data_IF_866161532586
#
_entry.id   IF_866161532586
#
_cell.length_a   1.000
_cell.length_b   1.000
_cell.length_c   1.000
_cell.angle_alpha   90.00
_cell.angle_beta   90.00
_cell.angle_gamma   90.00
#
_symmetry.space_group_name_H-M   'P 1'
#
loop_
_entity.id
_entity.type
_entity.pdbx_description
1 polymer ?
#
# COMPACT_ATOMS: atom_id res chain seq x y z
N UNK A 1 -1.54 -7.27 15.73
CA UNK A 1 -2.34 -6.50 14.98
C UNK A 1 -2.06 -4.92 15.26
N UNK A 2 -1.54 -4.67 14.09
CA UNK A 2 -0.77 -3.19 14.09
C UNK A 2 -1.92 -2.04 14.12
N UNK A 3 -1.52 -0.60 14.54
CA UNK A 3 -2.23 0.49 14.44
C UNK A 3 -1.36 1.64 13.81
N UNK A 4 -2.30 2.19 13.41
CA UNK A 4 -1.89 3.65 12.44
C UNK A 4 -2.74 4.68 13.22
N UNK A 5 -2.40 6.14 13.27
CA UNK A 5 -2.16 7.31 13.77
C UNK A 5 -1.73 8.25 12.79
N UNK A 6 -2.98 9.46 12.18
CA UNK A 6 -2.68 10.70 11.57
C UNK A 6 -2.40 11.73 12.53
N UNK A 7 -1.61 12.86 12.44
CA UNK A 7 -1.43 13.86 13.35
C UNK A 7 -1.01 14.84 12.62
N UNK A 8 -1.72 15.76 12.52
CA UNK A 8 -1.46 17.28 11.79
C UNK A 8 -0.82 18.38 13.02
N UNK A 9 0.39 19.03 13.09
CA UNK A 9 1.24 19.76 13.60
C UNK A 9 0.19 20.85 13.80
N UNK A 10 1.25 22.39 14.55
CA UNK A 10 0.42 23.35 14.89
C UNK A 10 1.51 23.99 13.37
N UNK A 11 2.14 23.42 13.15
CA UNK A 11 3.09 24.19 11.78
C UNK A 11 2.49 23.99 10.56
N UNK A 12 1.30 23.04 10.71
CA UNK A 12 0.92 22.47 9.25
C UNK A 12 1.41 21.38 8.43
N UNK A 13 2.00 20.82 9.16
CA UNK A 13 2.60 19.37 8.68
C UNK A 13 1.64 18.13 9.03
N UNK A 14 1.24 17.10 8.29
CA UNK A 14 0.55 15.92 8.00
C UNK A 14 1.40 14.97 8.45
N UNK A 15 1.44 14.17 9.36
CA UNK A 15 2.20 12.56 9.77
C UNK A 15 1.20 11.54 9.40
N UNK A 16 1.55 10.24 8.94
CA UNK A 16 0.92 9.03 8.76
C UNK A 16 2.24 8.28 9.94
N UNK A 17 1.58 7.78 11.30
CA UNK A 17 2.96 6.65 12.23
C UNK A 17 2.03 5.27 12.22
N UNK A 18 2.99 4.11 12.32
CA UNK A 18 2.18 3.35 12.36
C UNK A 18 3.37 2.58 13.65
N UNK A 19 2.59 1.14 14.12
CA UNK A 19 3.06 0.03 14.89
C UNK A 19 3.37 -0.77 14.01
N UNK A 20 4.52 -1.77 13.89
CA UNK A 20 4.06 -3.16 12.86
C UNK A 20 4.57 -4.15 14.20
N UNK A 21 3.18 -4.71 14.27
CA UNK A 21 3.07 -5.90 15.23
C UNK A 21 2.67 -7.04 14.81
N UNK A 22 3.87 -7.78 14.90
CA UNK A 22 3.68 -9.44 14.15
C UNK A 22 4.65 -10.41 15.14
N UNK A 23 4.15 -11.76 14.53
CA UNK A 23 4.67 -12.83 15.45
C UNK A 23 6.04 -12.88 16.04
N UNK A 24 6.99 -12.68 14.61
CA UNK A 24 8.20 -12.94 14.46
C UNK A 24 8.68 -11.85 13.58
N UNK A 25 10.17 -11.69 13.77
CA UNK A 25 10.99 -10.46 12.88
C UNK A 25 11.05 -10.39 11.48
N UNK A 26 10.57 -9.07 10.88
CA UNK A 26 10.40 -9.25 9.25
C UNK A 26 11.39 -8.63 8.68
N UNK A 27 12.64 -8.42 9.26
CA UNK A 27 13.88 -7.80 8.90
C UNK A 27 13.50 -6.66 7.98
N UNK A 28 12.78 -5.74 8.44
CA UNK A 28 12.55 -4.70 7.49
C UNK A 28 13.67 -3.22 8.01
N UNK A 29 13.80 -2.79 6.85
CA UNK A 29 14.79 -2.17 7.10
C UNK A 29 14.53 -0.46 5.92
N UNK A 30 14.92 0.87 6.38
CA UNK A 30 14.49 2.15 5.60
C UNK A 30 15.14 1.97 4.35
N UNK A 31 14.17 2.12 3.12
CA UNK A 31 14.17 1.68 2.24
C UNK A 31 14.12 3.63 1.25
N UNK A 32 14.85 3.66 0.19
CA UNK A 32 14.48 4.35 -0.70
C UNK A 32 14.49 3.73 -1.99
N UNK A 33 13.45 4.00 -2.79
CA UNK A 33 13.20 3.71 -4.06
C UNK A 33 13.21 4.96 -5.01
N UNK A 34 13.86 4.82 -6.24
CA UNK A 34 14.15 6.39 -7.28
C UNK A 34 12.80 5.83 -8.04
N UNK A 35 12.08 7.18 -8.53
CA UNK A 35 11.40 7.27 -9.99
C UNK A 35 11.53 6.40 -10.99
N UNK A 36 10.42 6.24 -11.92
CA UNK A 36 10.88 5.03 -12.95
C UNK A 36 11.03 3.94 -12.21
N UNK A 37 10.77 3.71 -11.35
CA UNK A 37 11.31 1.80 -11.28
C UNK A 37 10.36 0.84 -11.50
N UNK A 38 11.00 0.11 -11.76
CA UNK A 38 10.20 -1.46 -12.61
C UNK A 38 9.79 -2.25 -11.16
N UNK A 39 9.14 -3.21 -11.16
CA UNK A 39 9.04 -3.89 -10.25
C UNK A 39 8.31 -5.24 -10.98
N UNK A 40 8.78 -6.28 -10.69
CA UNK A 40 8.27 -7.72 -10.59
C UNK A 40 6.66 -7.81 -9.89
N UNK A 41 6.15 -8.40 -10.49
CA UNK A 41 4.66 -8.87 -9.64
C UNK A 41 4.69 -10.01 -9.67
N UNK A 42 4.10 -10.55 -8.39
CA UNK A 42 3.55 -12.29 -8.54
C UNK A 42 2.52 -12.53 -9.16
N UNK A 43 1.81 -11.33 -9.40
CA UNK A 43 0.05 -11.45 -9.89
C UNK A 43 0.28 -11.31 -11.20
N UNK A 44 1.02 -10.07 -11.99
CA UNK A 44 1.50 -9.88 -13.47
C UNK A 44 2.73 -9.87 -13.89
N UNK A 45 2.98 -11.17 -14.74
CA UNK A 45 4.18 -11.69 -15.43
C UNK A 45 4.42 -10.02 -15.92
N UNK A 46 4.36 -9.32 -16.27
CA UNK A 46 5.10 -7.87 -16.71
C UNK A 46 5.36 -6.84 -15.79
N UNK A 47 5.00 -7.15 -14.53
CA UNK A 47 5.29 -6.25 -13.23
C UNK A 47 4.40 -5.00 -13.55
N UNK A 48 5.23 -4.26 -13.00
CA UNK A 48 4.51 -3.07 -13.15
C UNK A 48 5.62 -1.87 -12.58
N UNK A 49 5.14 -0.74 -13.06
CA UNK A 49 6.24 0.54 -13.12
C UNK A 49 5.34 1.64 -12.35
N UNK A 50 6.18 2.47 -11.72
CA UNK A 50 6.17 3.48 -10.61
C UNK A 50 6.56 4.73 -11.09
N UNK A 51 5.91 5.72 -11.09
CA UNK A 51 6.70 6.99 -11.27
C UNK A 51 7.41 7.94 -10.69
N UNK A 52 7.09 7.66 -9.52
CA UNK A 52 7.23 8.65 -7.93
C UNK A 52 8.43 7.83 -7.46
N UNK A 53 9.50 8.75 -6.84
CA UNK A 53 10.16 8.43 -5.55
C UNK A 53 9.44 8.40 -4.41
N UNK A 54 9.97 7.48 -3.59
CA UNK A 54 9.23 6.81 -2.39
C UNK A 54 10.69 5.96 -1.11
N UNK A 55 9.87 6.77 -0.20
CA UNK A 55 11.04 5.95 1.06
C UNK A 55 10.05 5.26 2.06
N UNK A 56 10.40 4.23 2.97
CA UNK A 56 9.42 3.66 3.93
C UNK A 56 10.38 2.60 4.14
N UNK A 57 9.54 2.07 5.48
CA UNK A 57 10.30 0.72 5.87
C UNK A 57 9.99 -0.31 4.98
N UNK A 58 10.52 -1.64 4.41
CA UNK A 58 10.27 -2.66 4.05
C UNK A 58 11.73 -3.15 3.57
N UNK A 59 11.71 -4.59 3.11
CA UNK A 59 12.91 -5.09 2.90
C UNK A 59 12.45 -6.05 1.07
N UNK A 60 13.65 -6.54 1.16
CA UNK A 60 14.06 -6.90 -0.48
C UNK A 60 13.70 -8.76 -0.18
N UNK A 61 13.08 -9.40 -0.85
CA UNK A 61 12.77 -10.71 -0.56
C UNK A 61 13.16 -11.19 -1.78
N UNK A 62 14.49 -11.01 -2.65
CA UNK A 62 14.80 -11.45 -3.84
C UNK A 62 14.04 -11.13 -5.22
N UNK A 63 12.76 -11.16 -5.10
CA UNK A 63 12.00 -10.54 -6.46
C UNK A 63 11.97 -9.01 -6.08
N UNK A 64 12.35 -8.38 -5.46
CA UNK A 64 12.43 -6.90 -5.34
C UNK A 64 12.14 -6.48 -3.75
N UNK A 65 11.89 -5.25 -3.75
CA UNK A 65 11.63 -4.28 -2.45
C UNK A 65 10.30 -4.59 -2.24
N UNK A 66 9.87 -4.74 -1.27
CA UNK A 66 8.07 -4.74 -0.58
C UNK A 66 8.20 -3.60 1.00
N UNK A 67 7.54 -2.33 0.45
CA UNK A 67 7.78 -1.57 1.48
C UNK A 67 5.93 -2.04 2.70
N UNK A 68 5.76 -1.65 4.02
CA UNK A 68 4.74 -1.58 4.78
C UNK A 68 4.46 -0.70 4.65
N UNK A 69 4.94 0.90 4.85
CA UNK A 69 4.61 1.59 5.14
C UNK A 69 5.87 2.59 4.26
N UNK A 70 5.23 3.83 4.03
CA UNK A 70 6.06 4.80 3.88
C UNK A 70 5.56 6.43 2.81
N UNK A 71 6.47 6.94 2.04
CA UNK A 71 5.97 8.66 1.89
C UNK A 71 6.22 8.45 0.73
N UNK A 72 5.97 8.71 -0.03
CA UNK A 72 6.59 9.33 -1.81
C UNK A 72 6.57 11.13 -1.62
N UNK A 73 7.55 11.37 -2.92
CA UNK A 73 7.87 12.73 -3.51
C UNK A 73 7.09 13.66 -3.08
N UNK A 74 5.60 13.33 -3.59
CA UNK A 74 4.66 14.54 -2.59
C UNK A 74 3.53 14.17 -2.06
N UNK A 75 4.21 14.15 -1.07
CA UNK A 75 4.12 14.20 0.40
C UNK A 75 2.34 13.06 0.33
N UNK A 76 2.08 12.14 -0.54
CA UNK A 76 1.35 10.99 -0.01
C UNK A 76 1.91 9.93 0.83
N UNK A 77 1.78 9.68 2.19
CA UNK A 77 2.12 8.45 2.91
C UNK A 77 0.98 7.60 2.60
N UNK A 78 1.39 6.47 2.92
CA UNK A 78 0.19 5.43 3.25
C UNK A 78 0.95 4.17 3.91
N UNK A 79 0.32 3.24 5.07
CA UNK A 79 0.35 1.62 5.28
C UNK A 79 -0.26 1.37 5.28
N UNK A 80 0.58 -0.44 4.69
CA UNK A 80 -0.14 -1.36 5.09
C UNK A 80 -0.24 -1.92 6.35
N UNK A 81 -1.71 -2.67 6.69
CA UNK A 81 -1.74 -3.45 7.81
C UNK A 81 -2.90 -4.72 7.58
N UNK A 82 -2.57 -5.54 8.79
CA UNK A 82 -3.22 -7.03 9.14
C UNK A 82 -4.75 -6.69 8.73
N UNK A 83 -5.41 -7.68 7.62
CA UNK A 83 -7.17 -7.60 7.58
C UNK A 83 -7.45 -8.80 7.67
N UNK A 84 -7.08 -9.81 9.13
CA UNK A 84 -7.50 -11.06 8.78
C UNK A 84 -9.15 -11.16 8.77
N UNK A 85 -9.98 -12.27 8.00
CA UNK A 85 -11.45 -12.99 8.12
C UNK A 85 -12.29 -11.78 7.29
N UNK A 86 -11.51 -10.72 6.46
CA UNK A 86 -12.44 -9.58 6.15
C UNK A 86 -11.89 -9.95 4.65
N UNK A 87 -10.51 -9.79 4.16
CA UNK A 87 -10.17 -9.42 3.12
C UNK A 87 -10.30 -10.66 1.76
N UNK A 88 -10.96 -10.17 1.10
CA UNK A 88 -11.36 -10.67 -0.04
C UNK A 88 -10.41 -10.14 -1.49
N UNK A 89 -9.91 -10.88 -2.23
CA UNK A 89 -8.89 -10.89 -3.20
C UNK A 89 -9.50 -11.98 -4.84
N UNK A 90 -9.53 -11.33 -5.91
CA UNK A 90 -9.65 -11.92 -7.05
C UNK A 90 -8.98 -13.26 -7.33
N UNK A 91 -9.43 -14.49 -7.94
CA UNK A 91 -8.42 -15.56 -8.09
C UNK A 91 -7.65 -15.34 -9.25
N UNK A 92 -8.02 -14.37 -10.45
CA UNK A 92 -7.65 -14.15 -11.43
C UNK A 92 -7.34 -13.08 -11.76
N UNK A 93 -6.52 -12.72 -13.10
CA UNK A 93 -5.94 -11.36 -13.32
C UNK A 93 -7.38 -11.08 -14.05
N UNK A 94 -7.26 -9.31 -14.64
CA UNK A 94 -8.10 -8.82 -15.47
C UNK A 94 -8.04 -8.20 -16.22
N UNK A 95 -8.08 -8.75 -17.62
CA UNK A 95 -7.47 -7.98 -18.95
C UNK A 95 -7.44 -6.03 -18.62
N UNK A 96 -6.77 -5.32 -19.13
CA UNK A 96 -6.89 -3.69 -18.92
C UNK A 96 -7.09 -3.44 -17.20
N UNK A 97 -6.22 -4.08 -16.45
CA UNK A 97 -6.69 -3.86 -15.19
C UNK A 97 -5.21 -4.11 -14.92
N UNK A 98 -4.50 -3.09 -13.44
CA UNK A 98 -3.34 -3.39 -12.83
C UNK A 98 -3.63 -4.73 -11.95
N UNK A 99 -3.05 -5.50 -11.99
CA UNK A 99 -3.12 -6.96 -11.52
C UNK A 99 -1.93 -7.06 -10.46
N UNK A 100 -2.13 -6.61 -9.04
CA UNK A 100 -1.06 -6.78 -8.02
C UNK A 100 -1.61 -7.82 -6.87
N UNK A 101 -0.47 -8.74 -6.05
CA UNK A 101 -0.98 -9.25 -5.22
C UNK A 101 -0.68 -8.21 -3.70
N UNK A 102 -1.54 -8.55 -2.82
CA UNK A 102 -1.96 -7.45 -1.91
C UNK A 102 -0.63 -6.75 -1.25
N UNK A 103 0.63 -6.99 -1.23
CA UNK A 103 1.81 -6.82 -0.74
C UNK A 103 2.36 -5.49 -1.29
N UNK A 104 1.55 -5.93 -2.54
CA UNK A 104 2.19 -4.92 -3.95
C UNK A 104 1.82 -3.77 -3.64
N UNK A 105 0.40 -3.36 -3.52
CA UNK A 105 -0.73 -2.43 -3.60
C UNK A 105 0.35 -1.36 -2.93
N UNK A 106 0.51 -1.27 -2.14
CA UNK A 106 1.06 -0.04 -1.29
C UNK A 106 2.39 0.68 -1.78
N UNK A 107 3.32 -0.21 -2.51
CA UNK A 107 4.53 0.16 -3.58
C UNK A 107 3.71 0.94 -4.80
N UNK A 108 2.90 0.35 -5.18
CA UNK A 108 2.04 0.47 -6.38
C UNK A 108 1.78 1.95 -5.99
N UNK A 109 0.78 2.24 -4.78
CA UNK A 109 0.09 3.84 -4.55
C UNK A 109 1.15 4.44 -4.39
N UNK A 110 2.27 4.54 -3.44
CA UNK A 110 3.66 5.34 -3.11
C UNK A 110 4.11 6.06 -5.18
N UNK A 111 4.03 4.68 -5.74
CA UNK A 111 4.69 4.75 -6.68
C UNK A 111 3.95 5.83 -7.77
N UNK A 112 2.61 5.84 -7.87
CA UNK A 112 2.01 6.36 -8.59
C UNK A 112 0.99 7.53 -8.20
N UNK A 113 0.35 7.83 -6.98
CA UNK A 113 -0.45 8.59 -6.42
C UNK A 113 0.11 9.91 -6.02
N UNK A 114 -0.50 11.04 -6.52
CA UNK A 114 -0.04 12.42 -6.42
C UNK A 114 -0.98 12.75 -5.14
N UNK A 115 -2.23 12.22 -4.65
CA UNK A 115 -2.85 12.49 -3.51
C UNK A 115 -3.65 11.48 -2.78
N UNK A 116 -4.80 11.35 -2.35
CA UNK A 116 -5.89 10.75 -1.61
C UNK A 116 -6.55 10.63 -2.58
N UNK A 117 -7.07 11.97 -3.11
CA UNK A 117 -7.75 11.39 -4.36
C UNK A 117 -7.51 10.88 -5.44
N UNK A 118 -6.11 11.26 -5.93
CA UNK A 118 -5.87 10.16 -6.99
C UNK A 118 -5.80 8.84 -6.86
N UNK A 119 -5.24 8.69 -5.25
CA UNK A 119 -5.01 7.20 -5.31
C UNK A 119 -6.89 6.50 -5.38
N UNK A 120 -7.59 7.73 -4.97
CA UNK A 120 -9.27 6.45 -4.92
C UNK A 120 -9.60 6.58 -6.51
N UNK A 121 -8.81 7.48 -7.20
CA UNK A 121 -8.95 7.51 -8.73
C UNK A 121 -8.26 6.19 -9.47
N UNK A 122 -7.45 5.74 -8.87
CA UNK A 122 -6.26 4.84 -9.59
C UNK A 122 -6.85 3.59 -8.95
N UNK A 123 -7.27 3.50 -7.88
CA UNK A 123 -7.74 1.94 -7.32
C UNK A 123 -9.02 1.38 -8.17
N UNK A 124 -9.92 1.93 -9.09
CA UNK A 124 -10.79 1.97 -9.66
C UNK A 124 -10.07 0.92 -11.00
N UNK A 125 -9.09 0.78 -11.53
CA UNK A 125 -8.73 -0.28 -12.45
C UNK A 125 -7.56 -1.15 -11.64
N UNK A 126 -7.70 -1.40 -10.41
CA UNK A 126 -6.67 -2.30 -9.67
C UNK A 126 -7.49 -3.53 -9.41
N UNK A 127 -7.03 -4.69 -9.62
CA UNK A 127 -7.29 -6.09 -9.59
C UNK A 127 -6.20 -6.52 -8.17
N UNK A 128 -6.83 -6.57 -7.22
CA UNK A 128 -5.74 -7.51 -6.29
C UNK A 128 -6.13 -8.91 -6.43
N UNK A 129 -4.95 -9.74 -6.44
CA UNK A 129 -4.80 -11.16 -7.01
C UNK A 129 -4.78 -11.89 -5.37
N UNK A 130 -5.34 -12.81 -5.66
CA UNK A 130 -5.04 -13.87 -4.21
C UNK A 130 -3.94 -15.10 -4.50
N UNK A 131 -2.49 -14.12 -4.66
CA UNK A 131 -1.03 -14.57 -4.60
C UNK A 131 -0.18 -14.90 -3.28
N UNK A 132 0.32 -15.86 -2.79
CA UNK A 132 0.40 -16.41 -1.56
C UNK A 132 2.13 -15.16 -1.67
N UNK A 133 2.66 -14.55 -0.56
CA UNK A 133 4.12 -13.99 -0.84
C UNK A 133 4.73 -15.28 0.25
N UNK A 134 5.84 -15.32 -0.72
CA UNK A 134 7.07 -16.34 -0.40
C UNK A 134 7.78 -17.00 1.15
N UNK A 135 8.08 -15.61 1.37
CA UNK A 135 8.24 -15.50 2.96
C UNK A 135 7.48 -16.52 3.89
N UNK A 136 5.72 -16.31 3.56
CA UNK A 136 4.64 -16.65 4.12
C UNK A 136 4.09 -18.01 3.91
N UNK A 137 4.82 -18.34 2.43
CA UNK A 137 3.95 -19.46 1.76
C UNK A 137 2.29 -19.41 1.75
N UNK A 138 1.88 -17.94 2.51
CA UNK A 138 0.12 -17.73 2.45
C UNK A 138 -0.03 -16.50 1.82
N UNK A 139 -1.08 -16.21 1.49
CA UNK A 139 -1.69 -14.66 0.92
C UNK A 139 -1.92 -13.96 2.13
N UNK A 140 -1.46 -12.50 2.12
CA UNK A 140 -1.49 -11.46 3.25
C UNK A 140 -2.33 -10.82 2.89
N UNK A 141 -3.31 -11.06 4.04
CA UNK A 141 -4.63 -10.54 4.09
C UNK A 141 -4.52 -9.09 4.52
N UNK A 142 -4.67 -7.82 3.79
CA UNK A 142 -4.36 -6.50 4.20
C UNK A 142 -5.23 -5.62 4.02
N UNK A 143 -5.11 -4.22 4.37
CA UNK A 143 -5.67 -3.11 4.33
C UNK A 143 -4.74 -2.09 4.20
N UNK A 144 -5.27 -0.79 3.84
CA UNK A 144 -4.48 0.38 3.55
C UNK A 144 -4.59 1.52 4.14
N UNK A 145 -4.27 2.19 5.19
CA UNK A 145 -4.55 3.78 5.24
C UNK A 145 -3.62 4.61 4.48
N UNK A 146 -4.23 5.52 3.77
CA UNK A 146 -3.41 6.58 2.94
C UNK A 146 -4.00 7.95 3.81
N UNK A 147 -2.76 8.69 3.67
CA UNK A 147 -3.14 10.33 4.11
C UNK A 147 -1.87 10.94 3.01
N UNK A 148 -2.72 12.32 2.88
CA UNK A 148 -2.03 12.70 1.48
C UNK A 148 -1.35 14.51 2.65
N UNK A 149 -0.46 15.40 2.19
CA UNK A 149 0.32 16.55 2.56
C UNK A 149 -1.04 17.55 3.35
N UNK A 150 -2.50 17.32 2.55
CA UNK A 150 -3.47 18.13 2.44
C UNK A 150 -4.52 17.71 3.65
N UNK A 151 -3.87 16.29 4.75
CA UNK A 151 -4.72 16.14 5.68
C UNK A 151 -6.12 15.46 5.34
N UNK A 152 -6.14 14.76 4.01
CA UNK A 152 -7.13 13.55 3.79
C UNK A 152 -6.31 12.51 4.04
N UNK A 153 -6.87 11.46 4.31
CA UNK A 153 -6.93 10.65 5.21
C UNK A 153 -8.12 9.30 4.97
N UNK A 154 -7.90 8.13 4.44
CA UNK A 154 -8.77 6.83 4.00
C UNK A 154 -8.06 5.91 4.28
N UNK A 155 -9.33 4.96 4.78
CA UNK A 155 -8.98 3.69 4.45
C UNK A 155 -9.30 2.83 3.21
N UNK A 156 -8.25 2.11 2.48
CA UNK A 156 -8.96 1.05 1.50
C UNK A 156 -9.12 -0.26 1.85
N UNK A 157 -10.16 -0.88 1.58
CA UNK A 157 -10.16 -2.05 2.28
C UNK A 157 -11.30 -2.84 0.94
N UNK A 158 -10.34 -4.02 0.91
CA UNK A 158 -11.50 -5.12 -0.33
C UNK A 158 -11.63 -6.12 0.45
N UNK A 159 -13.25 -6.39 0.43
CA UNK A 159 -14.35 -7.20 0.97
C UNK A 159 -15.41 -7.52 -0.06
N UNK A 160 -15.19 -8.69 -0.15
CA UNK A 160 -16.38 -9.44 -1.19
C UNK A 160 -15.85 -8.77 -2.63
N UNK A 161 -14.39 -9.30 -2.80
CA UNK A 161 -13.72 -8.57 -3.89
C UNK A 161 -14.28 -7.25 -4.45
N UNK A 162 -14.27 -6.16 -3.76
CA UNK A 162 -14.66 -5.06 -4.10
C UNK A 162 -14.24 -3.94 -3.09
N UNK A 163 -13.23 -2.65 -3.93
CA UNK A 163 -12.86 -1.80 -2.94
C UNK A 163 -14.01 -0.89 -2.04
N UNK A 164 -13.76 -0.84 -0.91
CA UNK A 164 -14.37 -0.14 -0.19
C UNK A 164 -13.55 1.04 0.80
N UNK A 165 -13.72 2.48 0.30
CA UNK A 165 -13.10 3.66 0.37
C UNK A 165 -13.95 4.58 1.75
N UNK A 166 -13.25 4.57 2.70
CA UNK A 166 -13.82 4.87 3.68
C UNK A 166 -12.66 6.24 4.19
N UNK A 167 -13.48 7.11 4.09
CA UNK A 167 -13.00 8.49 4.16
C UNK A 167 -12.67 8.67 5.79
N UNK A 168 -11.72 9.46 6.40
CA UNK A 168 -11.64 9.24 8.18
C UNK A 168 -12.13 10.81 8.38
N UNK A 169 -13.08 11.33 9.08
CA UNK A 169 -13.63 12.35 9.25
C UNK A 169 -12.85 12.90 10.48
N UNK A 170 -12.17 12.85 10.85
CA UNK A 170 -11.24 13.73 12.12
C UNK A 170 -9.66 14.09 11.37
N UNK A 171 -9.14 13.65 10.39
CA UNK A 171 -8.49 13.92 9.89
C UNK A 171 -8.58 15.39 8.82
N UNK A 172 -7.94 16.63 9.21
CA UNK A 172 -8.15 17.93 9.41
C UNK A 172 -7.64 18.25 8.27
#
# INVERSE_FOLDING_TARGET
MCTSVTFLSETGDNFLARTMDFAFELDGRPVVIPRRQHFDSAADPNGYDTRLAFVGAGRNLGSGYILVDGVNERGFSGAALYFSGEASYADQIKPNHTNLASYEVLNWLLGNADSCADAADLIKKLNVVNVPIKLMGTVVPLHWIVSDRYGDCRVLEIRLMAFIILKIPWAL
#
